data_IF_507499386426
#
_entry.id   IF_507499386426
#
_cell.length_a   1.000
_cell.length_b   1.000
_cell.length_c   1.000
_cell.angle_alpha   90.00
_cell.angle_beta   90.00
_cell.angle_gamma   90.00
#
_symmetry.space_group_name_H-M   'P 1'
#
loop_
_entity.id
_entity.type
_entity.pdbx_description
1 polymer ?
#
# COMPACT_ATOMS: atom_id res chain seq x y z
N UNK A 1 4.52 -22.89 -18.75
CA UNK A 1 3.98 -21.28 -17.94
C UNK A 1 4.74 -20.89 -16.89
N UNK A 2 5.29 -19.77 -17.09
CA UNK A 2 6.22 -19.51 -15.90
C UNK A 2 5.50 -19.20 -14.59
N UNK A 3 6.40 -19.71 -13.80
CA UNK A 3 5.37 -19.44 -12.52
C UNK A 3 5.30 -18.11 -11.66
N UNK A 4 6.20 -17.17 -12.33
CA UNK A 4 6.39 -16.12 -12.01
C UNK A 4 5.66 -14.88 -12.07
N UNK A 5 4.30 -14.54 -12.82
CA UNK A 5 2.98 -14.16 -12.85
C UNK A 5 1.99 -14.54 -11.91
N UNK A 6 2.03 -15.97 -11.57
CA UNK A 6 1.52 -16.58 -10.35
C UNK A 6 1.75 -16.01 -9.25
N UNK A 7 3.30 -16.06 -8.79
CA UNK A 7 3.93 -15.15 -7.48
C UNK A 7 3.10 -14.13 -7.74
N UNK A 8 3.52 -12.87 -8.41
CA UNK A 8 2.63 -11.73 -8.01
C UNK A 8 1.23 -11.37 -8.34
N UNK A 9 0.62 -12.54 -8.58
CA UNK A 9 -0.83 -12.51 -8.21
C UNK A 9 -1.40 -13.01 -6.70
N UNK A 10 -0.57 -13.84 -6.15
CA UNK A 10 -0.65 -14.19 -5.12
C UNK A 10 -0.12 -13.34 -3.66
N UNK A 11 0.94 -13.04 -4.72
CA UNK A 11 1.21 -11.83 -3.54
C UNK A 11 0.04 -10.38 -3.97
N UNK A 12 -0.19 -9.88 -4.66
CA UNK A 12 -1.65 -8.50 -4.47
C UNK A 12 -2.57 -9.99 -3.72
N UNK A 13 -3.20 -11.35 -3.82
CA UNK A 13 -3.97 -11.33 -3.43
C UNK A 13 -3.73 -11.44 -1.77
N UNK A 14 -2.90 -11.60 -1.42
CA UNK A 14 -2.48 -11.96 -0.05
C UNK A 14 -2.46 -10.36 0.89
N UNK A 15 -1.99 -9.77 -0.01
CA UNK A 15 -1.87 -8.03 0.64
C UNK A 15 -2.71 -7.69 1.03
N UNK A 16 -4.14 -7.88 0.14
CA UNK A 16 -5.25 -7.22 0.13
C UNK A 16 -6.21 -7.71 1.60
N UNK A 17 -5.92 -9.61 1.15
CA UNK A 17 -6.75 -9.99 2.31
C UNK A 17 -6.11 -9.94 3.91
N UNK A 18 -4.72 -9.56 3.50
CA UNK A 18 -3.99 -9.33 5.00
C UNK A 18 -4.43 -8.13 5.47
N UNK A 19 -4.94 -7.16 4.64
CA UNK A 19 -4.98 -5.79 4.81
C UNK A 19 -7.20 -5.51 5.26
N UNK A 20 -7.68 -7.19 4.56
CA UNK A 20 -8.83 -7.16 5.27
C UNK A 20 -8.90 -7.93 6.74
N UNK A 21 -7.98 -8.68 7.00
CA UNK A 21 -7.80 -9.29 8.14
C UNK A 21 -7.78 -8.04 9.25
N UNK A 22 -6.34 -7.21 8.90
CA UNK A 22 -5.61 -6.62 9.53
C UNK A 22 -7.17 -5.46 9.82
N UNK A 23 -8.30 -5.13 9.33
CA UNK A 23 -9.61 -4.14 9.47
C UNK A 23 -10.30 -4.71 10.97
N UNK A 24 -10.13 -6.10 10.60
CA UNK A 24 -11.13 -6.97 11.69
C UNK A 24 -10.52 -6.30 13.24
N UNK A 25 -8.91 -6.54 12.80
CA UNK A 25 -9.02 -6.00 14.44
C UNK A 25 -9.12 -4.60 14.68
N UNK A 26 -9.41 -3.78 14.17
CA UNK A 26 -9.75 -2.58 14.24
C UNK A 26 -10.02 -1.93 15.51
N UNK A 27 -11.44 -2.89 16.13
CA UNK A 27 -12.39 -2.61 16.86
C UNK A 27 -11.56 -3.20 18.53
N UNK A 28 -10.24 -4.07 18.89
CA UNK A 28 -9.66 -4.05 19.58
C UNK A 28 -8.30 -3.65 19.67
N UNK A 29 -7.75 -3.27 18.52
CA UNK A 29 -6.64 -2.21 18.72
C UNK A 29 -6.48 -1.24 18.03
N UNK A 30 -7.45 -0.94 17.72
CA UNK A 30 -7.78 0.62 17.05
C UNK A 30 -7.21 0.65 15.25
N UNK A 31 -7.55 1.53 14.35
CA UNK A 31 -6.97 1.54 13.27
C UNK A 31 -5.35 1.35 13.10
N UNK A 32 -5.03 2.52 14.37
CA UNK A 32 -3.75 3.07 14.49
C UNK A 32 -2.29 1.65 15.21
N UNK A 33 -3.17 1.55 15.82
CA UNK A 33 -2.57 0.06 16.85
C UNK A 33 -2.33 -1.01 15.71
N UNK A 34 -3.08 -1.89 15.43
CA UNK A 34 -2.87 -1.92 14.30
C UNK A 34 -1.68 -2.26 13.70
N UNK A 35 -1.41 -0.77 12.78
CA UNK A 35 -0.59 -0.11 11.83
C UNK A 35 0.70 -0.28 12.70
N UNK A 36 0.73 0.11 13.96
CA UNK A 36 2.14 0.03 14.83
C UNK A 36 2.47 -1.54 14.92
N UNK A 37 1.42 -2.41 15.60
CA UNK A 37 1.71 -3.76 15.52
C UNK A 37 2.95 -4.08 14.36
N UNK A 38 1.69 -3.92 13.22
CA UNK A 38 2.23 -4.55 11.68
C UNK A 38 3.54 -3.87 11.61
N UNK A 39 3.77 -2.89 11.47
CA UNK A 39 4.65 -2.07 10.87
C UNK A 39 6.31 -2.75 12.37
N UNK A 40 5.73 -2.91 13.80
CA UNK A 40 7.25 -2.90 14.28
C UNK A 40 7.40 -4.41 14.30
N UNK A 41 6.65 -5.42 13.66
CA UNK A 41 6.95 -6.53 13.97
C UNK A 41 7.73 -7.33 12.48
N UNK A 42 6.85 -6.27 11.36
CA UNK A 42 7.67 -6.40 9.98
C UNK A 42 9.04 -5.88 10.17
N UNK A 43 9.43 -4.49 10.76
CA UNK A 43 10.69 -3.72 11.18
C UNK A 43 11.96 -4.89 11.75
N UNK A 44 10.99 -5.58 13.00
CA UNK A 44 11.95 -6.50 13.86
C UNK A 44 12.63 -7.61 12.95
N UNK A 45 11.29 -8.42 12.09
CA UNK A 45 11.82 -9.49 11.63
C UNK A 45 12.83 -9.20 9.78
N UNK A 46 12.62 -7.83 9.34
CA UNK A 46 13.10 -7.90 8.11
C UNK A 46 14.63 -7.48 9.09
N UNK A 47 14.90 -6.77 10.38
CA UNK A 47 16.09 -6.09 10.84
C UNK A 47 16.81 -7.86 10.89
N UNK A 48 16.35 -8.68 11.50
CA UNK A 48 16.76 -9.90 11.86
C UNK A 48 17.15 -10.62 10.26
N UNK A 49 16.30 -10.38 9.58
CA UNK A 49 17.00 -11.25 8.32
C UNK A 49 17.70 -10.31 7.68
N UNK A 50 17.34 -9.70 7.03
CA UNK A 50 18.80 -8.24 6.21
C UNK A 50 19.74 -8.28 7.09
N UNK A 51 19.94 -7.70 8.28
CA UNK A 51 20.97 -6.97 9.31
C UNK A 51 21.40 -6.26 8.60
N UNK A 52 20.71 -5.28 8.47
CA UNK A 52 21.51 -3.56 7.45
C UNK A 52 22.72 -3.54 8.36
N UNK A 53 23.41 -3.68 7.77
CA UNK A 53 24.98 -2.81 7.90
C UNK A 53 25.34 -1.00 7.72
N UNK A 54 24.14 -0.69 8.54
CA UNK A 54 24.04 0.52 8.57
C UNK A 54 25.37 1.34 8.98
N UNK A 55 26.48 1.26 9.38
CA UNK A 55 27.75 2.30 10.10
C UNK A 55 28.22 2.45 9.15
N UNK A 56 28.75 2.44 7.44
CA UNK A 56 29.20 3.07 6.61
C UNK A 56 28.37 3.79 5.68
N UNK A 57 27.32 4.25 6.11
CA UNK A 57 25.60 4.92 5.44
C UNK A 57 26.38 6.65 5.32
N UNK A 58 26.34 6.80 4.17
CA UNK A 58 26.58 8.23 4.32
C UNK A 58 25.22 9.42 5.25
N UNK A 59 25.26 10.62 5.22
CA UNK A 59 24.01 11.13 5.70
C UNK A 59 22.39 11.29 4.86
N UNK A 60 22.56 11.07 3.75
CA UNK A 60 22.09 11.30 2.56
C UNK A 60 21.51 10.08 2.59
N UNK A 61 21.95 9.15 2.54
CA UNK A 61 21.17 7.31 2.72
C UNK A 61 20.45 7.90 4.21
N UNK A 62 20.69 7.66 5.45
CA UNK A 62 19.67 7.98 6.72
C UNK A 62 19.02 8.98 6.20
N UNK A 63 18.78 9.74 5.45
CA UNK A 63 18.18 11.09 5.22
C UNK A 63 16.71 10.32 4.55
N UNK A 64 17.29 9.90 3.40
CA UNK A 64 16.60 9.42 2.37
C UNK A 64 16.07 7.95 2.93
N UNK A 65 16.20 6.94 3.89
CA UNK A 65 15.47 6.31 4.88
C UNK A 65 14.45 6.65 6.16
N UNK A 66 14.85 7.71 6.61
CA UNK A 66 13.68 8.58 7.16
C UNK A 66 12.89 8.98 6.63
N UNK A 67 13.10 10.05 5.32
CA UNK A 67 11.89 10.41 4.76
C UNK A 67 10.81 8.95 4.31
N UNK A 68 11.70 8.06 3.62
CA UNK A 68 10.96 7.08 3.33
C UNK A 68 10.12 6.46 4.38
N UNK A 69 10.81 6.37 5.75
CA UNK A 69 9.84 5.56 6.87
C UNK A 69 8.56 6.80 6.90
N UNK A 70 8.75 8.08 6.71
CA UNK A 70 7.89 8.77 7.23
C UNK A 70 6.96 8.52 6.30
N UNK A 71 6.98 8.70 5.33
CA UNK A 71 6.13 8.21 3.69
C UNK A 71 4.48 6.88 4.23
N UNK A 72 6.28 6.13 4.55
CA UNK A 72 5.44 4.69 4.77
C UNK A 72 4.09 4.94 6.28
N UNK A 73 4.61 5.20 6.89
CA UNK A 73 3.75 5.39 8.26
C UNK A 73 2.76 6.77 7.91
N UNK A 74 2.91 7.77 6.98
CA UNK A 74 1.93 8.60 6.52
C UNK A 74 0.61 7.81 5.48
N UNK A 75 1.22 6.89 4.31
CA UNK A 75 0.82 6.04 3.88
C UNK A 75 -0.60 5.05 4.55
N UNK A 76 0.15 4.38 5.40
CA UNK A 76 -0.31 3.13 6.53
C UNK A 76 -1.14 3.96 7.51
N UNK A 77 -1.18 4.94 7.93
CA UNK A 77 -1.91 5.48 9.46
C UNK A 77 -2.92 6.04 8.30
N UNK A 78 -3.21 7.17 7.70
CA UNK A 78 -3.70 7.74 6.73
C UNK A 78 -4.97 6.51 6.09
N UNK A 79 -4.32 5.89 5.45
CA UNK A 79 -5.14 4.41 4.72
C UNK A 79 -6.06 3.55 6.09
N UNK A 80 -5.14 3.50 6.80
CA UNK A 80 -6.17 2.29 7.92
C UNK A 80 -7.28 3.72 8.69
N UNK A 81 -7.00 4.77 8.98
CA UNK A 81 -7.84 6.05 9.24
C UNK A 81 -8.83 5.76 8.30
N UNK A 82 -8.89 5.86 7.18
CA UNK A 82 -9.97 5.89 5.93
C UNK A 82 -10.39 4.80 5.70
N UNK A 83 -9.77 3.38 6.31
CA UNK A 83 -10.46 1.97 6.45
C UNK A 83 -11.82 2.07 7.53
N UNK A 84 -11.89 2.98 8.79
CA UNK A 84 -12.97 2.92 9.80
C UNK A 84 -14.30 3.80 8.99
N UNK A 85 -13.94 4.63 8.03
CA UNK A 85 -15.13 5.01 7.79
C UNK A 85 -15.37 4.70 6.36
N UNK A 86 -14.71 4.40 5.21
CA UNK A 86 -14.57 4.02 4.15
C UNK A 86 -14.53 2.76 3.40
N UNK A 87 -15.08 1.60 2.77
CA UNK A 87 -14.94 0.66 2.55
C UNK A 87 -13.23 0.59 1.22
N UNK A 88 -13.15 -0.68 2.11
CA UNK A 88 -11.54 -0.79 1.66
C UNK A 88 -11.52 -1.01 0.21
N UNK A 89 -11.92 -1.52 -1.08
CA UNK A 89 -12.06 -1.32 -1.89
C UNK A 89 -11.73 0.41 -2.53
N UNK A 90 -12.81 0.83 -1.83
CA UNK A 90 -12.49 2.17 -2.75
C UNK A 90 -11.21 3.26 -1.61
N UNK A 91 -10.83 2.90 -0.09
CA UNK A 91 -9.66 3.52 0.00
C UNK A 91 -8.52 3.07 -1.17
N UNK A 92 -8.45 1.83 -1.08
CA UNK A 92 -7.26 1.38 -2.40
C UNK A 92 -7.50 1.88 -3.89
N UNK A 93 -8.52 2.19 -3.78
CA UNK A 93 -8.74 2.99 -5.37
C UNK A 93 -8.55 4.08 -5.19
N UNK A 94 -9.05 5.25 -4.35
CA UNK A 94 -8.02 6.31 -4.22
C UNK A 94 -6.80 6.34 -3.82
N UNK A 95 -6.32 5.56 -3.19
CA UNK A 95 -4.79 6.04 -2.83
C UNK A 95 -3.70 5.52 -3.74
N UNK A 96 -4.58 4.58 -5.39
CA UNK A 96 -3.89 3.94 -6.11
C UNK A 96 -3.56 5.36 -7.24
N UNK A 97 -4.26 6.27 -6.78
CA UNK A 97 -4.03 7.58 -7.59
C UNK A 97 -2.73 8.05 -7.32
N UNK A 98 -1.84 8.08 -6.33
CA UNK A 98 -0.82 8.14 -5.85
C UNK A 98 0.13 7.31 -6.99
N UNK A 99 0.65 5.91 -7.09
CA UNK A 99 1.18 5.48 -7.99
C UNK A 99 1.05 5.70 -9.18
N UNK A 100 0.06 6.06 -9.84
CA UNK A 100 -0.52 6.23 -11.20
C UNK A 100 0.16 7.44 -11.69
N UNK A 101 -0.51 8.94 -10.37
CA UNK A 101 0.31 10.44 -10.81
C UNK A 101 1.96 9.97 -10.89
N UNK A 102 2.86 9.62 -10.26
CA UNK A 102 4.06 9.36 -10.72
C UNK A 102 4.06 8.54 -11.87
N UNK A 103 3.58 7.42 -12.02
CA UNK A 103 3.67 7.01 -13.56
C UNK A 103 3.32 7.52 -14.85
N UNK A 104 1.97 8.42 -14.58
CA UNK A 104 1.78 9.73 -15.52
C UNK A 104 3.10 10.65 -15.51
N UNK A 105 3.27 11.29 -14.27
CA UNK A 105 4.09 12.27 -14.59
C UNK A 105 5.87 11.92 -15.44
N UNK A 106 6.63 10.52 -15.62
CA UNK A 106 7.34 9.76 -15.62
C UNK A 106 7.00 10.28 -17.69
N UNK A 107 5.79 9.91 -18.10
CA UNK A 107 5.68 10.33 -19.26
C UNK A 107 5.09 11.40 -20.23
N UNK A 108 5.51 11.35 -21.36
CA UNK A 108 5.25 12.77 -22.25
C UNK A 108 3.94 12.65 -22.95
N UNK A 109 3.30 11.69 -22.86
CA UNK A 109 2.26 10.81 -24.04
C UNK A 109 0.80 11.72 -23.42
N UNK A 110 0.48 12.16 -24.69
CA UNK A 110 -1.18 12.68 -24.54
C UNK A 110 -2.35 11.76 -24.36
N UNK A 111 -2.00 10.24 -24.88
CA UNK A 111 -2.55 9.22 -24.31
C UNK A 111 -2.63 8.95 -22.81
N UNK A 112 -1.91 9.44 -21.95
CA UNK A 112 -1.47 9.41 -20.70
C UNK A 112 -2.27 10.70 -19.86
N UNK A 113 -2.41 11.62 -20.49
CA UNK A 113 -3.29 12.17 -19.84
C UNK A 113 -5.34 11.64 -20.39
N UNK A 114 -5.04 11.07 -20.83
CA UNK A 114 -6.92 10.59 -21.00
C UNK A 114 -6.79 9.58 -20.27
N UNK A 115 -5.61 8.28 -19.76
CA UNK A 115 -5.73 7.89 -18.62
C UNK A 115 -5.64 8.63 -17.40
N UNK A 116 -5.13 9.98 -17.08
CA UNK A 116 -5.40 10.44 -16.08
C UNK A 116 -6.44 10.83 -15.74
N UNK A 117 -7.34 11.59 -16.73
CA UNK A 117 -8.93 12.07 -17.06
C UNK A 117 -9.66 10.75 -16.71
N UNK A 118 -9.15 9.47 -17.20
CA UNK A 118 -10.72 8.78 -16.53
C UNK A 118 -9.86 7.98 -15.06
N UNK A 119 -9.21 8.55 -14.61
CA UNK A 119 -8.51 7.70 -13.20
C UNK A 119 -9.25 9.19 -12.43
N UNK A 120 -9.04 10.50 -12.78
CA UNK A 120 -9.75 11.34 -12.27
C UNK A 120 -10.90 11.43 -12.08
N UNK A 121 -11.80 11.08 -13.14
CA UNK A 121 -13.36 11.14 -13.28
C UNK A 121 -13.67 9.78 -12.73
N UNK A 122 -13.00 8.72 -12.31
CA UNK A 122 -13.60 7.50 -11.16
C UNK A 122 -13.26 8.12 -10.27
N UNK A 123 -12.51 8.99 -9.35
CA UNK A 123 -12.54 9.67 -8.40
C UNK A 123 -13.61 10.84 -7.99
N UNK A 124 -13.95 11.79 -9.24
CA UNK A 124 -14.83 12.81 -9.39
C UNK A 124 -16.22 12.26 -8.85
N UNK A 125 -16.36 10.63 -9.77
CA UNK A 125 -17.44 10.04 -9.17
C UNK A 125 -18.13 9.83 -7.34
N UNK A 126 -17.03 8.94 -6.85
CA UNK A 126 -16.97 9.44 -5.40
C UNK A 126 -17.19 10.18 -4.31
N UNK A 127 -16.85 11.45 -5.32
CA UNK A 127 -16.47 12.03 -4.58
C UNK A 127 -18.22 13.42 -4.70
N UNK A 128 -18.90 13.23 -6.00
CA UNK A 128 -19.93 13.91 -6.53
C UNK A 128 -21.68 13.21 -5.71
N UNK A 129 -21.13 11.87 -6.04
CA UNK A 129 -22.00 10.50 -5.94
C UNK A 129 -21.36 9.85 -4.61
N UNK A 130 -21.07 10.37 -3.49
CA UNK A 130 -20.78 9.54 -1.83
C UNK A 130 -22.55 8.53 -2.01
N UNK A 131 -21.94 7.46 -2.15
CA UNK A 131 -23.20 6.73 -1.65
C UNK A 131 -23.52 6.89 0.28
N UNK A 132 -24.61 6.08 0.64
CA UNK A 132 -24.74 6.92 1.89
C UNK A 132 -23.49 6.37 3.22
N UNK A 133 -22.88 5.77 2.38
CA UNK A 133 -21.55 4.91 3.35
C UNK A 133 -20.18 5.78 3.06
N UNK A 134 -20.37 7.09 2.47
CA UNK A 134 -18.80 7.58 1.74
C UNK A 134 -18.75 9.32 2.53
N UNK A 135 -18.66 9.09 3.52
CA UNK A 135 -17.88 9.97 4.41
C UNK A 135 -16.76 11.32 3.47
N UNK A 136 -17.23 12.18 3.28
CA UNK A 136 -16.19 12.97 2.83
C UNK A 136 -14.38 13.11 3.26
N UNK A 137 -14.78 13.00 5.01
CA UNK A 137 -13.20 12.87 5.51
C UNK A 137 -12.73 11.29 4.93
N UNK A 138 -13.29 10.57 4.77
CA UNK A 138 -12.32 9.04 4.33
C UNK A 138 -11.81 9.51 3.12
N UNK A 139 -12.26 9.94 2.36
CA UNK A 139 -12.02 10.04 0.81
C UNK A 139 -10.57 10.82 0.91
N UNK A 140 -10.74 11.66 1.77
CA UNK A 140 -9.19 12.89 1.64
C UNK A 140 -8.34 12.22 2.83
N UNK A 141 -8.59 11.60 3.75
CA UNK A 141 -7.85 9.92 3.99
C UNK A 141 -6.87 9.45 3.36
N UNK A 142 -7.89 8.91 2.93
CA UNK A 142 -7.53 8.10 1.20
C UNK A 142 -6.32 8.68 0.12
N UNK A 143 -7.21 10.01 -0.19
CA UNK A 143 -6.51 10.77 -0.84
C UNK A 143 -4.49 11.14 -0.87
N UNK A 144 -4.90 11.59 0.87
CA UNK A 144 -3.55 11.83 1.48
C UNK A 144 -2.41 10.59 1.37
N UNK A 145 -3.12 9.47 2.12
CA UNK A 145 -2.36 8.25 2.20
C UNK A 145 -1.61 7.90 0.87
N UNK A 146 -2.51 8.45 -0.58
CA UNK A 146 -2.21 8.31 -2.43
C UNK A 146 -1.07 9.16 -2.25
N UNK A 147 -1.26 10.42 -1.71
CA UNK A 147 0.19 11.31 -1.99
C UNK A 147 1.09 10.35 -1.02
N UNK A 148 1.21 10.17 0.15
CA UNK A 148 2.58 9.98 0.79
C UNK A 148 2.38 8.45 -0.28
N UNK A 149 1.97 7.49 -0.68
CA UNK A 149 2.08 6.34 -1.84
C UNK A 149 3.37 7.17 -2.81
N UNK A 150 2.51 8.09 -3.30
CA UNK A 150 3.46 8.60 -4.36
C UNK A 150 5.14 9.08 -3.92
N UNK A 151 5.10 9.57 -2.72
CA UNK A 151 6.17 10.25 -2.12
C UNK A 151 7.13 8.60 -1.83
N UNK A 152 6.42 7.60 -1.10
CA UNK A 152 6.97 6.20 -1.48
C UNK A 152 8.01 5.70 -1.98
N UNK A 153 7.24 5.95 -3.86
CA UNK A 153 7.75 5.43 -4.67
C UNK A 153 8.90 5.89 -4.69
N UNK A 154 9.17 7.47 -5.11
CA UNK A 154 9.70 8.11 -5.46
C UNK A 154 10.93 8.47 -4.66
N UNK A 155 10.90 8.12 -3.27
CA UNK A 155 11.86 7.89 -2.24
C UNK A 155 12.24 6.31 -2.11
N UNK A 156 11.67 4.98 -2.29
CA UNK A 156 11.98 4.02 -2.21
C UNK A 156 13.35 3.99 -4.09
N UNK A 157 12.72 4.30 -4.52
CA UNK A 157 14.13 4.54 -5.75
C UNK A 157 15.20 5.36 -5.24
N UNK A 158 15.10 6.51 -4.47
CA UNK A 158 16.00 7.14 -4.38
C UNK A 158 17.20 6.54 -3.00
N UNK A 159 16.06 5.73 -2.25
CA UNK A 159 16.69 4.54 -1.15
C UNK A 159 17.62 3.84 -1.72
N UNK A 160 16.79 3.03 -2.83
CA UNK A 160 17.83 2.19 -3.70
C UNK A 160 18.82 2.68 -4.48
N UNK A 161 19.03 3.69 -4.56
CA UNK A 161 20.27 4.74 -5.62
C UNK A 161 21.33 5.03 -3.88
N UNK A 162 20.98 4.52 -3.85
CA UNK A 162 21.83 5.34 -2.19
C UNK A 162 22.69 3.81 -1.00
N UNK A 163 21.73 3.09 -0.84
CA UNK A 163 21.84 2.04 0.21
C UNK A 163 22.75 0.65 -0.62
N UNK A 164 23.45 0.00 -0.75
CA UNK A 164 23.51 -1.33 -1.35
C UNK A 164 22.65 -2.40 -0.48
N UNK A 165 22.04 -3.19 -1.47
CA UNK A 165 21.07 -4.56 -1.55
C UNK A 165 19.79 -3.88 -0.53
N UNK A 166 19.13 -4.27 0.09
CA UNK A 166 17.50 -4.32 0.73
C UNK A 166 17.84 -3.70 2.37
N UNK A 167 19.04 -3.25 2.41
CA UNK A 167 19.23 -2.53 3.70
C UNK A 167 18.43 -1.24 4.35
N UNK A 168 17.96 -0.79 3.04
CA UNK A 168 17.39 0.95 3.30
C UNK A 168 16.02 0.09 3.72
N UNK A 169 15.38 -0.86 3.60
CA UNK A 169 14.05 -1.02 4.09
C UNK A 169 13.75 -1.20 5.52
N UNK A 170 14.47 -2.21 5.86
CA UNK A 170 14.40 -2.73 7.64
C UNK A 170 14.18 -1.12 8.51
N UNK A 171 15.49 -0.05 7.99
CA UNK A 171 15.66 0.76 8.63
C UNK A 171 14.39 2.16 8.22
N UNK A 172 14.17 2.32 7.28
CA UNK A 172 12.81 2.46 6.45
C UNK A 172 11.45 2.27 7.49
N UNK A 173 11.15 0.92 7.74
CA UNK A 173 9.95 0.11 8.79
C UNK A 173 10.47 0.64 10.21
N UNK A 174 11.66 0.63 10.63
CA UNK A 174 12.02 0.99 12.09
C UNK A 174 11.30 2.52 12.40
N UNK A 175 11.89 3.68 11.01
CA UNK A 175 11.31 5.19 11.29
C UNK A 175 9.96 5.09 10.97
N UNK A 176 8.70 4.29 10.23
CA UNK A 176 7.77 4.17 10.21
C UNK A 176 6.88 3.92 11.42
N UNK A 177 7.75 2.96 12.50
CA UNK A 177 7.43 2.39 13.52
C UNK A 177 7.38 3.23 14.27
N UNK A 178 8.38 3.87 14.84
CA UNK A 178 8.37 5.22 16.01
C UNK A 178 7.74 6.36 15.46
N UNK A 179 7.20 6.79 14.11
CA UNK A 179 6.50 7.56 13.39
C UNK A 179 4.43 7.14 14.18
N UNK A 180 4.73 5.90 14.16
CA UNK A 180 3.84 5.52 14.27
C UNK A 180 3.29 5.37 15.60
N UNK A 181 3.74 5.28 16.23
CA UNK A 181 4.04 5.00 18.09
C UNK A 181 3.53 6.03 18.72
N UNK A 182 3.52 7.01 18.70
CA UNK A 182 2.59 8.15 19.34
C UNK A 182 1.24 7.91 19.64
N UNK A 183 0.78 7.70 17.60
CA UNK A 183 -0.58 7.11 17.53
C UNK A 183 -1.34 6.02 17.85
N UNK A 184 -0.46 4.64 17.67
CA UNK A 184 -0.73 3.28 18.28
C UNK A 184 -0.53 2.86 19.51
N UNK A 185 -0.12 3.49 20.34
CA UNK A 185 0.36 2.95 21.47
C UNK A 185 -0.92 2.67 22.37
N UNK A 186 -1.90 3.32 22.29
CA UNK A 186 -3.15 3.43 23.11
C UNK A 186 -3.64 2.17 22.65
N UNK A 187 -3.75 1.87 21.64
CA UNK A 187 -4.82 0.78 20.93
C UNK A 187 -3.54 -0.22 21.01
N UNK A 188 -2.61 -0.26 20.72
CA UNK A 188 -1.51 -1.83 21.01
C UNK A 188 -1.56 -2.03 22.09
N UNK A 189 -1.57 -1.40 23.15
CA UNK A 189 -1.90 -2.01 24.83
C UNK A 189 -2.40 -2.58 25.40
N UNK A 190 -3.38 -2.75 24.02
CA UNK A 190 -5.08 -4.03 24.48
C UNK A 190 -3.94 -5.20 24.40
N UNK A 191 -2.65 -5.84 23.82
CA UNK A 191 -2.04 -6.54 23.46
C UNK A 191 -1.60 -7.14 25.20
N UNK A 192 -1.16 -6.13 26.07
CA UNK A 192 -0.97 -6.21 27.56
C UNK A 192 -2.12 -7.50 28.22
N UNK A 193 -3.44 -6.63 27.87
CA UNK A 193 -4.49 -7.79 28.41
C UNK A 193 -4.80 -8.97 27.62
N UNK A 194 -4.59 -8.58 26.08
CA UNK A 194 -5.05 -10.24 25.49
C UNK A 194 -3.55 -10.46 24.34
N UNK A 195 -2.83 -11.31 25.02
CA UNK A 195 -1.65 -11.81 24.07
C UNK A 195 -1.89 -12.40 22.82
N UNK A 196 -3.29 -12.52 22.65
CA UNK A 196 -3.87 -13.50 21.50
C UNK A 196 -3.61 -13.03 19.59
N UNK A 197 -4.02 -11.12 20.44
CA UNK A 197 -3.91 -10.12 19.53
C UNK A 197 -2.35 -9.84 19.12
N UNK A 198 -1.50 -10.54 19.68
CA UNK A 198 0.14 -10.15 18.53
C UNK A 198 -0.14 -11.21 17.55
N UNK A 199 -0.98 -12.43 17.71
CA UNK A 199 -0.80 -13.53 16.56
C UNK A 199 -1.61 -12.89 15.67
N UNK A 200 -2.32 -12.21 16.08
CA UNK A 200 -3.46 -11.65 14.88
C UNK A 200 -2.72 -10.44 13.69
N UNK A 201 -2.01 -9.61 14.71
CA UNK A 201 -1.56 -8.56 14.29
C UNK A 201 0.21 -9.20 13.33
N UNK A 202 0.72 -10.28 13.91
CA UNK A 202 1.73 -11.03 13.80
C UNK A 202 1.35 -11.96 12.09
N UNK A 203 -0.22 -12.59 11.81
CA UNK A 203 -0.38 -12.81 10.49
C UNK A 203 -0.79 -11.72 9.77
N UNK A 204 -1.35 -10.38 10.05
CA UNK A 204 -1.61 -9.44 9.08
C UNK A 204 -0.21 -8.71 8.81
N UNK A 205 0.61 -8.86 9.46
CA UNK A 205 2.10 -8.55 9.26
C UNK A 205 2.80 -9.42 7.77
N UNK A 206 2.72 -10.42 8.32
CA UNK A 206 3.43 -11.84 7.69
C UNK A 206 2.68 -11.48 5.89
N UNK A 207 0.93 -11.71 6.34
CA UNK A 207 0.33 -11.54 4.54
C UNK A 207 0.26 -9.98 4.02
N UNK A 208 0.37 -9.14 4.48
CA UNK A 208 0.19 -7.83 4.16
C UNK A 208 2.14 -7.27 3.91
N UNK A 209 2.97 -7.32 4.41
CA UNK A 209 3.95 -7.07 4.06
C UNK A 209 5.33 -8.12 3.57
N UNK A 210 5.53 -9.31 4.98
CA UNK A 210 6.58 -10.10 4.61
C UNK A 210 6.85 -10.95 3.52
N UNK A 211 5.36 -11.82 3.14
CA UNK A 211 5.26 -12.66 2.65
C UNK A 211 5.03 -12.10 1.21
N UNK A 212 3.94 -11.42 0.48
CA UNK A 212 4.21 -9.90 -0.82
C UNK A 212 5.57 -10.00 -1.28
N UNK A 213 6.66 -9.33 -0.29
CA UNK A 213 7.72 -8.61 -0.44
C UNK A 213 8.52 -9.73 -0.90
N UNK A 214 8.64 -10.74 -0.46
CA UNK A 214 9.47 -12.12 -0.80
C UNK A 214 8.46 -12.46 -1.84
N UNK A 215 7.55 -12.65 -2.33
CA UNK A 215 6.69 -12.90 -3.43
C UNK A 215 7.41 -11.91 -4.85
N UNK A 216 7.46 -10.79 -4.54
CA UNK A 216 7.27 -9.22 -5.44
C UNK A 216 8.92 -9.37 -5.60
N UNK A 217 9.45 -9.68 -4.90
CA UNK A 217 11.15 -9.72 -5.16
C UNK A 217 11.66 -11.01 -6.13
N UNK A 218 10.91 -11.87 -5.74
CA UNK A 218 11.11 -13.24 -6.76
C UNK A 218 10.27 -13.03 -8.10
N UNK A 219 9.54 -12.60 -8.48
CA UNK A 219 8.76 -11.91 -9.24
C UNK A 219 9.16 -11.02 -10.31
N UNK A 220 10.08 -9.87 -9.65
CA UNK A 220 10.64 -9.17 -10.44
C UNK A 220 11.99 -9.79 -11.17
N UNK A 221 12.48 -10.40 -10.56
CA UNK A 221 13.41 -11.27 -11.21
C UNK A 221 13.07 -12.17 -12.39
N UNK A 222 12.05 -12.12 -13.17
CA UNK A 222 11.87 -13.17 -13.81
C UNK A 222 10.69 -12.61 -14.65
N UNK A 223 9.95 -11.81 -14.55
CA UNK A 223 8.84 -10.82 -15.40
C UNK A 223 9.24 -9.51 -15.92
N UNK A 224 8.94 -9.37 -17.20
CA UNK A 224 9.03 -7.84 -17.59
C UNK A 224 8.31 -7.18 -16.94
N UNK A 225 8.83 -6.14 -16.39
CA UNK A 225 8.12 -4.60 -15.91
C UNK A 225 6.69 -4.20 -16.24
N UNK A 226 6.35 -4.68 -17.83
CA UNK A 226 4.75 -4.49 -17.95
C UNK A 226 3.78 -5.44 -17.35
N UNK A 227 4.12 -6.30 -17.31
CA UNK A 227 3.58 -7.32 -16.41
C UNK A 227 3.41 -7.51 -15.49
N UNK A 228 4.18 -6.50 -14.26
CA UNK A 228 4.76 -6.52 -13.26
C UNK A 228 3.48 -5.32 -12.91
N UNK A 229 3.17 -3.99 -14.14
CA UNK A 229 2.43 -3.02 -13.86
C UNK A 229 1.05 -3.80 -14.16
N UNK A 230 0.93 -4.44 -14.85
CA UNK A 230 -0.65 -4.91 -15.26
C UNK A 230 -1.12 -5.80 -14.13
N UNK A 231 -0.35 -6.59 -13.36
CA UNK A 231 -0.78 -7.12 -11.81
C UNK A 231 -0.52 -6.85 -10.56
N UNK A 232 -0.09 -5.32 -10.70
CA UNK A 232 -0.45 -4.34 -9.54
C UNK A 232 -1.52 -3.79 -9.77
N UNK A 233 -1.82 -3.03 -10.72
CA UNK A 233 -3.05 -2.41 -11.42
C UNK A 233 -4.21 -3.77 -11.33
N UNK A 234 -4.41 -4.46 -10.70
CA UNK A 234 -5.84 -5.23 -9.84
C UNK A 234 -5.96 -5.49 -8.50
N UNK A 235 -4.85 -4.38 -7.90
CA UNK A 235 -4.89 -3.84 -6.12
C UNK A 235 -6.03 -3.63 -6.02
N UNK A 236 -6.69 -2.62 -6.61
CA UNK A 236 -8.07 -1.95 -6.21
C UNK A 236 -9.35 -3.15 -6.73
N UNK A 237 -9.25 -4.32 -7.24
CA UNK A 237 -10.28 -5.05 -7.72
C UNK A 237 -10.31 -6.02 -6.60
N UNK A 238 -9.14 -6.97 -6.61
CA UNK A 238 -8.30 -7.72 -5.29
C UNK A 238 -8.66 -6.98 -3.74
N UNK A 239 -8.68 -5.60 -3.43
CA UNK A 239 -9.36 -4.75 -2.32
C UNK A 239 -11.15 -5.46 -2.11
N UNK A 240 -11.50 -4.60 -3.05
CA UNK A 240 -12.64 -4.77 -3.33
C UNK A 240 -13.14 -6.70 -2.92
N UNK A 241 -12.38 -7.29 -3.39
CA UNK A 241 -13.03 -8.56 -3.20
C UNK A 241 -12.81 -9.57 -1.93
N UNK A 242 -11.30 -9.19 -1.51
CA UNK A 242 -11.12 -9.42 0.31
C UNK A 242 -12.11 -8.10 1.08
N UNK A 243 -12.61 -7.15 0.91
CA UNK A 243 -13.52 -5.99 1.77
C UNK A 243 -14.68 -6.99 1.76
N UNK A 244 -15.36 -7.71 0.33
CA UNK A 244 -16.60 -8.54 0.24
C UNK A 244 -16.37 -9.67 1.21
N UNK A 245 -15.24 -10.30 1.03
CA UNK A 245 -15.17 -11.68 1.55
C UNK A 245 -15.08 -11.67 2.67
N UNK A 246 -14.13 -10.78 3.99
CA UNK A 246 -13.86 -10.86 4.78
C UNK A 246 -14.87 -10.09 6.21
N UNK A 247 -15.35 -8.61 5.27
CA UNK A 247 -15.69 -7.37 6.13
C UNK A 247 -17.14 -7.46 5.46
N UNK A 248 -17.61 -8.53 4.52
CA UNK A 248 -19.18 -8.09 4.31
C UNK A 248 -19.18 -7.10 3.47
N UNK A 249 -18.83 -6.20 3.04
CA UNK A 249 -18.58 -4.82 2.27
C UNK A 249 -19.24 -4.94 1.18
N UNK A 250 -20.24 -4.80 0.69
CA UNK A 250 -20.66 -4.39 -0.41
C UNK A 250 -20.65 -3.13 -0.88
N UNK A 251 -19.99 -2.96 -2.20
CA UNK A 251 -19.48 -1.67 -2.57
C UNK A 251 -21.06 -1.23 -3.79
N UNK A 252 -21.50 -0.21 -3.70
CA UNK A 252 -22.60 0.28 -4.78
C UNK A 252 -22.49 0.46 -6.12
N UNK A 253 -22.88 0.48 -6.75
CA UNK A 253 -22.94 0.63 -8.59
C UNK A 253 -21.72 2.04 -8.61
N UNK A 254 -21.59 3.16 -7.54
CA UNK A 254 -20.76 3.96 -7.90
C UNK A 254 -19.58 3.68 -7.87
N UNK A 255 -19.07 3.44 -6.99
CA UNK A 255 -18.20 2.48 -6.20
C UNK A 255 -16.97 1.54 -7.01
N UNK A 256 -18.03 0.63 -7.32
CA UNK A 256 -17.88 -0.09 -8.55
C UNK A 256 -17.26 0.21 -9.83
N UNK A 257 -18.26 2.01 -10.66
CA UNK A 257 -17.88 2.07 -11.66
C UNK A 257 -16.72 3.27 -11.27
N UNK A 258 -16.23 3.45 -10.83
CA UNK A 258 -15.10 4.36 -9.81
C UNK A 258 -13.94 3.78 -9.97
N UNK A 259 -13.93 2.28 -9.04
CA UNK A 259 -12.98 1.15 -9.26
C UNK A 259 -12.98 0.75 -10.62
N UNK A 260 -13.67 0.46 -11.54
CA UNK A 260 -13.30 -0.05 -12.96
C UNK A 260 -12.86 0.55 -13.80
N UNK A 261 -13.09 2.29 -13.54
CA UNK A 261 -12.18 3.44 -14.04
C UNK A 261 -10.83 3.69 -14.20
N UNK A 262 -10.64 3.78 -12.24
CA UNK A 262 -9.31 3.70 -12.21
C UNK A 262 -8.66 2.52 -12.52
N UNK A 263 -9.03 1.15 -12.18
CA UNK A 263 -8.23 -0.21 -12.70
C UNK A 263 -8.06 -0.09 -14.43
N UNK A 264 -9.05 0.57 -14.87
CA UNK A 264 -8.46 0.83 -16.32
C UNK A 264 -7.85 1.14 -17.09
N UNK A 265 -7.82 2.74 -16.23
CA UNK A 265 -6.71 3.55 -16.36
C UNK A 265 -4.91 3.39 -16.06
N UNK A 266 -4.96 2.81 -14.93
CA UNK A 266 -4.09 2.05 -14.62
C UNK A 266 -3.09 0.57 -15.10
N UNK A 267 -4.00 0.11 -16.06
CA UNK A 267 -3.86 -1.06 -17.20
C UNK A 267 -3.52 -0.36 -18.00
N UNK A 268 -4.20 0.58 -18.78
CA UNK A 268 -3.73 1.43 -19.90
C UNK A 268 -2.50 1.67 -19.71
N UNK A 269 -2.17 2.72 -18.67
CA UNK A 269 -1.03 3.34 -18.60
C UNK A 269 0.07 2.21 -19.14
N UNK A 270 -0.07 1.05 -18.34
CA UNK A 270 0.87 0.10 -18.32
C UNK A 270 1.50 -0.44 -19.18
N UNK A 271 0.17 -0.73 -20.09
CA UNK A 271 -0.10 -1.09 -21.89
C UNK A 271 0.82 -0.22 -22.28
N UNK A 272 0.49 1.18 -22.05
CA UNK A 272 1.22 2.08 -23.43
C UNK A 272 2.43 2.38 -22.98
N UNK A 273 3.28 2.43 -21.89
CA UNK A 273 4.46 2.51 -21.70
C UNK A 273 5.26 1.44 -22.09
N UNK A 274 6.24 2.13 -23.12
CA UNK A 274 7.08 1.03 -23.57
C UNK A 274 9.22 1.27 -22.60
N UNK A 275 9.45 0.59 -21.80
CA UNK A 275 10.37 0.41 -21.99
C UNK A 275 11.31 1.25 -22.74
N UNK A 276 11.88 2.32 -22.54
CA UNK A 276 13.24 2.91 -23.37
C UNK A 276 14.57 1.70 -23.42
N UNK A 277 14.90 1.57 -24.63
CA UNK A 277 16.03 0.70 -24.99
C UNK A 277 17.54 1.25 -24.49
#
# INVERSE_FOLDING_TARGET
>A
MSAAPLLMLVSVVSMQFGSAIGRTLFDDLGATGVVLLRAGISALVLAVVVRPHVRSWPRAAWRAASLLGIAVAGLNLLSALAMRTVPLGVVVTVSFLGPLTVSLAQTRRLLDLLWALLAGAGVALLWWHPGPSLPPGGLVLAALAGACGAGYILLTARVGGLVPGVGGLPVSLTVATLVALPFGLAGASAVVTRPSLLIGAASVAVLQTIFPYVLELNALRRIPTRVFGILTSLNPAAAAVAGLLVLDQRLGTVSLAALALVTSASAGVTLTHRPER
#
